data_IF_057709801061
#
_entry.id   IF_057709801061
#
_cell.length_a   1.000
_cell.length_b   1.000
_cell.length_c   1.000
_cell.angle_alpha   90.00
_cell.angle_beta   90.00
_cell.angle_gamma   90.00
#
_symmetry.space_group_name_H-M   'P 1'
#
loop_
_entity.id
_entity.type
_entity.pdbx_description
1 polymer ?
#
# COMPACT_ATOMS: atom_id res chain seq x y z
N UNK A 1 -2.70 2.53 0.00
CA UNK A 1 -3.58 2.69 1.28
C UNK A 1 -4.61 1.64 1.18
N UNK A 2 -5.44 1.57 -0.01
CA UNK A 2 -6.74 0.67 -0.52
C UNK A 2 -5.68 -0.98 -0.80
N UNK A 3 -4.91 -0.45 -1.32
CA UNK A 3 -3.82 -1.73 -1.95
C UNK A 3 -3.50 -2.70 -0.66
N UNK A 4 -2.81 -1.45 -0.11
CA UNK A 4 -2.39 -2.49 1.69
C UNK A 4 -3.35 -3.18 2.51
N UNK A 5 -4.47 -2.43 2.41
CA UNK A 5 -5.79 -2.85 3.28
C UNK A 5 -6.05 -3.92 2.57
N UNK A 6 -6.35 -4.19 1.40
CA UNK A 6 -7.11 -5.24 0.41
C UNK A 6 -6.11 -6.06 0.99
N UNK A 7 -4.94 -6.10 0.72
CA UNK A 7 -3.59 -7.51 0.79
C UNK A 7 -4.26 -8.19 2.24
N UNK A 8 -3.66 -6.96 3.10
CA UNK A 8 -2.90 -7.61 4.41
C UNK A 8 -4.91 -7.15 5.69
N UNK A 9 -6.17 -6.64 5.15
CA UNK A 9 -7.11 -6.98 5.52
C UNK A 9 -7.19 -5.74 6.86
N UNK A 10 -7.33 -5.34 7.89
CA UNK A 10 -7.31 -4.64 8.89
C UNK A 10 -6.50 -4.08 9.89
N UNK A 11 -6.02 -2.95 9.66
CA UNK A 11 -4.67 -2.88 10.44
C UNK A 11 -4.80 -1.93 11.38
N UNK A 12 -3.66 -1.62 12.31
CA UNK A 12 -3.49 -0.30 13.24
C UNK A 12 -3.33 0.70 12.13
N UNK A 13 -3.46 1.77 12.43
CA UNK A 13 -2.90 3.07 11.75
C UNK A 13 -1.31 3.12 11.45
N UNK A 14 -0.18 3.19 12.70
CA UNK A 14 0.56 3.20 12.56
C UNK A 14 0.95 1.45 11.70
N UNK A 15 0.59 0.50 11.89
CA UNK A 15 1.11 -0.80 11.07
C UNK A 15 1.21 -0.30 9.64
N UNK A 16 -0.46 0.08 9.37
CA UNK A 16 -0.66 1.04 7.88
C UNK A 16 0.28 1.73 7.04
N UNK A 17 0.57 2.76 7.95
CA UNK A 17 1.62 3.61 7.98
C UNK A 17 3.21 2.76 7.34
N UNK A 18 3.41 2.31 7.75
CA UNK A 18 4.80 1.40 7.97
C UNK A 18 4.40 0.51 6.54
N UNK A 19 3.32 -0.29 6.29
CA UNK A 19 3.18 -1.09 5.38
C UNK A 19 2.72 -0.32 4.11
N UNK A 20 2.70 0.76 3.95
CA UNK A 20 2.90 1.66 2.61
C UNK A 20 4.05 2.49 2.56
N UNK A 21 4.90 2.12 3.73
CA UNK A 21 6.28 3.50 3.15
C UNK A 21 6.20 4.73 3.79
N UNK A 22 5.15 4.91 4.14
CA UNK A 22 4.74 6.33 4.62
C UNK A 22 4.40 6.58 5.90
N UNK A 23 4.85 8.64 6.45
CA UNK A 23 4.58 8.59 7.77
C UNK A 23 3.22 8.56 8.33
N UNK A 24 2.76 8.88 9.15
CA UNK A 24 1.73 8.70 10.29
C UNK A 24 1.02 9.98 9.79
N UNK A 25 1.63 11.32 9.44
CA UNK A 25 1.13 12.31 9.16
C UNK A 25 0.71 12.21 7.68
N UNK A 26 1.28 11.90 6.75
CA UNK A 26 1.01 11.41 5.63
C UNK A 26 -0.37 10.46 5.40
N UNK A 27 -0.37 9.59 5.96
CA UNK A 27 -1.59 8.62 5.98
C UNK A 27 -2.65 9.45 7.06
N UNK A 28 -2.57 10.06 7.41
CA UNK A 28 -3.84 10.91 7.94
C UNK A 28 -4.23 12.14 6.55
N UNK A 29 -3.13 12.52 6.08
CA UNK A 29 -3.87 13.35 5.03
C UNK A 29 -4.61 12.71 3.69
N UNK A 30 -4.24 11.42 3.46
CA UNK A 30 -4.51 10.42 2.80
C UNK A 30 -5.61 10.09 3.08
N UNK A 31 -5.89 9.69 4.24
CA UNK A 31 -7.29 9.33 4.70
C UNK A 31 -8.50 10.39 4.60
N UNK A 32 -8.11 11.78 4.79
CA UNK A 32 -8.86 12.93 5.05
C UNK A 32 -9.39 13.49 3.58
N UNK A 33 -8.24 13.09 2.56
CA UNK A 33 -8.88 13.02 1.10
C UNK A 33 -9.39 12.12 0.50
N UNK A 34 -9.33 10.91 1.14
CA UNK A 34 -10.43 9.72 0.17
C UNK A 34 -11.82 10.40 0.62
N UNK A 35 -11.83 10.99 2.43
CA UNK A 35 -13.30 10.95 3.40
C UNK A 35 -13.81 12.49 2.07
N UNK A 36 -12.95 13.31 2.02
CA UNK A 36 -13.69 14.87 0.94
C UNK A 36 -13.90 14.26 -0.11
N UNK A 37 -13.87 12.94 -0.44
CA UNK A 37 -13.91 12.69 -1.98
C UNK A 37 -15.57 11.35 -1.95
N UNK A 38 -16.16 11.45 -0.83
CA UNK A 38 -16.95 10.26 -0.98
C UNK A 38 -17.08 8.99 -0.65
N UNK A 39 -15.71 8.81 -0.32
CA UNK A 39 -15.05 7.53 -0.34
C UNK A 39 -14.92 7.27 1.69
N UNK A 40 -15.58 6.35 1.65
CA UNK A 40 -16.04 6.38 3.52
C UNK A 40 -14.28 6.01 4.14
N UNK A 41 -13.64 6.71 4.55
CA UNK A 41 -12.67 6.95 5.16
C UNK A 41 -12.29 7.49 6.44
N UNK A 42 -13.34 8.36 6.98
CA UNK A 42 -13.74 8.91 8.55
C UNK A 42 -14.10 7.92 9.24
N UNK A 43 -15.43 7.90 9.71
CA UNK A 43 -16.27 7.27 10.76
C UNK A 43 -15.42 5.59 11.11
N UNK A 44 -15.58 4.65 9.55
CA UNK A 44 -15.20 3.19 9.63
C UNK A 44 -13.51 3.47 9.85
N UNK A 45 -12.96 4.14 9.50
CA UNK A 45 -11.36 4.42 9.93
C UNK A 45 -11.27 4.56 11.34
N UNK A 46 -11.68 6.34 11.83
CA UNK A 46 -11.79 6.55 12.77
C UNK A 46 -12.32 5.75 14.02
N UNK A 47 -13.82 5.20 13.61
CA UNK A 47 -14.22 4.62 14.92
C UNK A 47 -14.13 3.04 15.65
N UNK A 48 -13.47 2.97 15.96
CA UNK A 48 -13.44 1.70 16.97
C UNK A 48 -12.26 1.88 17.98
N UNK A 49 -12.37 2.26 18.97
CA UNK A 49 -11.30 2.48 20.21
C UNK A 49 -10.02 1.82 20.25
N UNK A 50 -9.75 1.07 19.67
CA UNK A 50 -8.72 0.60 19.89
C UNK A 50 -8.22 0.14 17.91
N UNK A 51 -7.71 1.42 17.12
CA UNK A 51 -6.65 2.16 15.98
C UNK A 51 -6.49 0.70 14.96
N UNK A 52 -7.69 0.19 14.58
CA UNK A 52 -7.73 -0.35 13.20
C UNK A 52 -8.94 0.15 12.42
N UNK A 53 -8.04 0.18 10.95
CA UNK A 53 -8.65 0.85 10.10
C UNK A 53 -8.96 -0.55 8.93
N UNK A 54 -10.45 -0.69 8.72
CA UNK A 54 -10.80 -1.91 7.74
C UNK A 54 -11.10 -1.66 6.24
N UNK A 55 -10.80 -2.86 5.45
CA UNK A 55 -11.41 -2.59 4.17
C UNK A 55 -12.40 -2.66 3.88
N UNK A 56 -13.00 -1.11 3.04
CA UNK A 56 -14.58 -1.33 2.65
C UNK A 56 -14.43 -1.69 0.84
N UNK A 57 -15.81 -2.15 0.66
CA UNK A 57 -16.10 -2.78 -0.23
C UNK A 57 -15.78 -2.05 -1.82
N UNK A 58 -16.39 -0.55 -1.75
CA UNK A 58 -15.85 0.35 -2.76
C UNK A 58 -14.15 0.66 -2.95
N UNK A 59 -13.42 0.08 -1.87
CA UNK A 59 -11.76 0.93 -2.00
C UNK A 59 -11.65 -0.75 -2.31
N UNK A 60 -12.63 -2.40 -2.36
CA UNK A 60 -11.70 -3.31 -2.72
C UNK A 60 -11.99 -3.17 -4.36
N UNK A 61 -13.37 -2.49 -4.86
CA UNK A 61 -13.52 -2.60 -6.26
C UNK A 61 -12.59 -1.52 -7.02
N UNK A 62 -12.06 -0.35 -6.72
CA UNK A 62 -11.37 0.41 -6.90
C UNK A 62 -9.74 -0.64 -7.33
N UNK A 63 -9.76 -1.01 -6.28
CA UNK A 63 -8.44 -1.67 -6.08
C UNK A 63 -8.15 -3.01 -7.83
N UNK A 64 -9.17 -3.72 -7.66
CA UNK A 64 -10.04 -4.47 -8.56
C UNK A 64 -9.98 -3.90 -10.10
N UNK A 65 -10.38 -2.67 -10.19
CA UNK A 65 -10.24 -1.62 -11.45
C UNK A 65 -8.99 -1.30 -11.80
N UNK A 66 -7.92 -1.20 -11.02
CA UNK A 66 -6.90 -0.53 -11.17
C UNK A 66 -5.43 -1.38 -11.22
N UNK A 67 -5.74 -2.41 -10.73
CA UNK A 67 -4.29 -3.57 -10.54
C UNK A 67 -3.75 -3.99 -11.86
N UNK A 68 -4.89 -4.33 -12.86
CA UNK A 68 -4.98 -4.59 -14.53
C UNK A 68 -4.37 -3.79 -15.08
N UNK A 69 -4.54 -2.86 -14.79
CA UNK A 69 -3.67 -1.77 -15.80
C UNK A 69 -1.88 -1.38 -15.14
N UNK A 70 -1.95 -1.58 -14.15
CA UNK A 70 -0.99 -1.18 -13.39
C UNK A 70 0.07 -2.44 -13.69
N UNK A 71 -0.07 -3.86 -13.53
CA UNK A 71 0.23 -4.98 -13.91
C UNK A 71 0.62 -4.82 -15.34
N UNK A 72 -0.21 -4.81 -16.46
CA UNK A 72 0.09 -4.52 -17.76
C UNK A 72 1.03 -3.60 -18.16
N UNK A 73 1.24 -2.30 -17.27
CA UNK A 73 2.22 -1.37 -17.05
C UNK A 73 3.29 -2.26 -16.65
N UNK A 74 3.75 -2.78 -15.84
CA UNK A 74 5.08 -3.10 -15.29
C UNK A 74 5.45 -4.76 -15.87
N UNK A 75 4.55 -5.28 -16.53
CA UNK A 75 5.02 -6.22 -17.48
C UNK A 75 5.48 -5.85 -19.16
N UNK A 76 5.31 -4.93 -19.42
CA UNK A 76 6.02 -4.25 -20.53
C UNK A 76 7.07 -3.19 -19.81
N UNK A 77 7.32 -2.85 -18.98
CA UNK A 77 8.59 -2.30 -18.09
C UNK A 77 9.89 -3.73 -18.05
N UNK A 78 9.46 -4.62 -17.78
CA UNK A 78 9.99 -6.28 -17.09
C UNK A 78 10.05 -6.97 -18.13
N UNK A 79 9.35 -6.85 -19.47
CA UNK A 79 8.82 -8.16 -20.11
C UNK A 79 10.45 -8.68 -20.63
N UNK A 80 11.23 -7.98 -21.07
CA UNK A 80 12.41 -8.46 -21.92
C UNK A 80 13.65 -9.13 -20.37
N UNK A 81 13.14 -9.05 -19.53
CA UNK A 81 13.98 -9.44 -18.79
C UNK A 81 13.86 -10.77 -18.94
N UNK A 82 14.75 -12.05 -18.50
CA UNK A 82 14.89 -13.33 -18.47
C UNK A 82 14.15 -13.86 -16.92
N UNK A 83 13.66 -14.95 -17.03
CA UNK A 83 13.61 -15.39 -15.40
C UNK A 83 14.88 -15.01 -14.50
N UNK A 84 15.75 -15.46 -14.67
CA UNK A 84 17.03 -15.22 -13.84
C UNK A 84 17.81 -13.85 -13.73
N UNK A 85 16.73 -12.96 -14.77
CA UNK A 85 17.24 -11.40 -14.53
C UNK A 85 16.27 -11.11 -13.39
N UNK A 86 15.22 -11.56 -14.07
CA UNK A 86 14.04 -11.14 -13.10
C UNK A 86 14.04 -11.48 -11.44
N UNK A 87 14.33 -12.52 -11.38
CA UNK A 87 15.30 -13.16 -10.04
C UNK A 87 16.33 -12.22 -9.43
N UNK A 88 16.96 -11.91 -10.03
CA UNK A 88 18.20 -11.22 -9.48
C UNK A 88 17.80 -9.49 -9.10
N UNK A 89 16.93 -9.29 -10.11
CA UNK A 89 16.76 -8.12 -10.09
C UNK A 89 15.77 -7.66 -8.81
N UNK A 90 15.00 -8.90 -8.53
CA UNK A 90 14.24 -9.13 -6.96
C UNK A 90 14.82 -9.22 -5.65
N UNK A 91 16.19 -9.76 -5.90
CA UNK A 91 16.79 -9.94 -4.90
C UNK A 91 17.55 -8.49 -4.68
N UNK A 92 17.85 -7.69 -5.42
CA UNK A 92 18.67 -6.63 -5.76
C UNK A 92 17.90 -5.27 -4.44
N UNK A 93 16.53 -5.42 -5.65
CA UNK A 93 15.56 -4.77 -4.86
C UNK A 93 14.81 -5.10 -3.45
N UNK A 94 15.27 -6.13 -3.19
CA UNK A 94 14.96 -6.04 -1.70
C UNK A 94 16.55 -5.88 -0.94
N UNK A 95 17.13 -6.17 -1.29
CA UNK A 95 18.87 -5.59 -0.61
C UNK A 95 18.34 -3.90 -0.31
N UNK A 96 18.23 -3.06 -1.35
CA UNK A 96 17.77 -1.85 -1.32
C UNK A 96 17.11 -1.69 -0.55
N UNK A 97 15.71 -2.55 -0.43
CA UNK A 97 15.10 -1.97 0.82
C UNK A 97 15.24 -2.13 2.09
N UNK A 98 15.57 -3.51 2.65
CA UNK A 98 16.12 -3.82 3.76
C UNK A 98 17.47 -2.84 4.34
N UNK A 99 18.37 -1.84 3.28
CA UNK A 99 19.59 -1.16 3.46
C UNK A 99 18.42 0.47 4.20
N UNK A 100 17.72 0.76 3.41
CA UNK A 100 16.34 2.02 3.36
C UNK A 100 15.87 1.61 5.17
N UNK A 101 15.39 0.20 4.96
CA UNK A 101 14.66 0.25 6.37
C UNK A 101 15.70 0.35 7.42
N UNK A 102 17.10 -0.18 7.20
CA UNK A 102 18.04 -0.37 8.45
C UNK A 102 18.11 1.38 8.75
N UNK A 103 18.17 2.11 7.76
CA UNK A 103 18.81 3.46 7.86
C UNK A 103 17.85 4.27 8.63
N UNK A 104 16.25 3.95 8.31
CA UNK A 104 15.53 4.85 8.89
C UNK A 104 15.08 4.11 10.66
N UNK A 105 15.32 3.40 10.98
CA UNK A 105 15.85 2.64 12.13
C UNK A 105 16.49 3.08 13.25
N UNK A 106 17.74 3.92 12.81
CA UNK A 106 18.47 4.74 13.65
C UNK A 106 18.25 5.69 13.91
#
# INVERSE_FOLDING_TARGET
MLFVLRIWGSQESRQLAGEAGISGGTLTGVLDTLERKGWPSGEQFRKIGAGRSQPHSAGNEVVEEVMPAFNREEALVTGDLTDDEMAMLARLLRKVLQTTEDLDSR
#
